data_IF_964921978741
#
_entry.id   IF_964921978741
#
_cell.length_a   1.000
_cell.length_b   1.000
_cell.length_c   1.000
_cell.angle_alpha   90.00
_cell.angle_beta   90.00
_cell.angle_gamma   90.00
#
_symmetry.space_group_name_H-M   'P 1'
#
loop_
_entity.id
_entity.type
_entity.pdbx_description
1 polymer ?
#
# COMPACT_ATOMS: atom_id res chain seq x y z
N UNK A 1 -5.29 12.33 -9.93
CA UNK A 1 -3.80 12.87 -9.79
C UNK A 1 -3.15 11.40 -9.09
N UNK A 2 -1.87 10.65 -9.93
CA UNK A 2 -1.75 9.52 -9.14
C UNK A 2 -0.94 9.53 -8.59
N UNK A 3 -0.81 8.60 -7.57
CA UNK A 3 0.48 8.02 -6.85
C UNK A 3 1.12 7.25 -7.03
N UNK A 4 2.55 7.06 -6.80
CA UNK A 4 3.88 6.04 -7.46
C UNK A 4 3.86 5.34 -6.45
N UNK A 5 3.52 4.64 -5.83
CA UNK A 5 3.96 3.28 -4.68
C UNK A 5 4.94 2.83 -5.54
N UNK A 6 6.08 2.41 -4.94
CA UNK A 6 7.30 1.58 -5.48
C UNK A 6 7.45 -0.08 -4.60
N UNK A 7 7.05 -1.07 -5.50
CA UNK A 7 6.85 -2.18 -4.99
C UNK A 7 8.27 -3.18 -4.43
N UNK A 8 8.62 -3.34 -3.41
CA UNK A 8 9.77 -4.32 -2.95
C UNK A 8 9.89 -5.74 -4.08
N UNK A 9 11.19 -5.86 -4.26
CA UNK A 9 11.21 -7.28 -5.14
C UNK A 9 10.83 -8.79 -5.28
N UNK A 10 10.60 -8.66 -3.27
CA UNK A 10 9.86 -10.06 -3.30
C UNK A 10 8.28 -9.80 -3.56
N UNK A 11 7.75 -8.99 -3.59
CA UNK A 11 6.37 -8.66 -4.09
C UNK A 11 6.06 -7.69 -5.82
N UNK A 12 7.28 -7.98 -6.61
CA UNK A 12 6.90 -7.26 -8.01
C UNK A 12 6.59 -8.89 -8.30
N UNK A 13 6.43 -10.46 -7.78
CA UNK A 13 6.12 -11.69 -8.34
C UNK A 13 4.26 -11.09 -7.95
N UNK A 14 3.74 -10.43 -7.15
CA UNK A 14 2.31 -10.28 -7.36
C UNK A 14 1.75 -9.36 -8.23
N UNK A 15 2.97 -8.25 -8.25
CA UNK A 15 2.64 -6.97 -8.99
C UNK A 15 2.96 -7.27 -10.58
N UNK A 16 2.51 -8.37 -11.44
CA UNK A 16 3.36 -8.70 -12.74
C UNK A 16 4.66 -8.48 -12.85
N UNK A 17 5.51 -8.47 -12.08
CA UNK A 17 6.89 -7.87 -11.71
C UNK A 17 7.12 -6.41 -12.00
N UNK A 18 6.09 -5.63 -11.84
CA UNK A 18 6.24 -4.28 -11.31
C UNK A 18 6.82 -3.82 -10.16
N UNK A 19 7.88 -2.81 -10.91
CA UNK A 19 8.34 -2.00 -9.88
C UNK A 19 8.04 -0.70 -8.46
N UNK A 20 7.08 -0.52 -9.95
CA UNK A 20 6.23 0.82 -9.40
C UNK A 20 4.69 0.58 -9.96
N UNK A 21 3.87 0.86 -9.00
CA UNK A 21 1.70 0.91 -9.56
C UNK A 21 1.82 2.09 -9.22
N UNK A 22 0.89 2.28 -10.36
CA UNK A 22 0.38 4.15 -10.07
C UNK A 22 -1.02 3.79 -10.11
N UNK A 23 -1.26 4.62 -8.90
CA UNK A 23 -3.14 4.22 -8.06
C UNK A 23 -2.98 5.70 -7.92
N UNK A 24 -4.53 5.86 -8.35
CA UNK A 24 -5.27 7.24 -8.51
C UNK A 24 -5.87 7.68 -7.11
N UNK A 25 -5.65 6.87 -6.26
CA UNK A 25 -6.08 7.36 -4.66
C UNK A 25 -4.96 7.91 -3.93
N UNK A 26 -5.54 8.92 -3.75
CA UNK A 26 -4.75 9.81 -2.62
C UNK A 26 -4.71 8.88 -0.40
N UNK A 27 -5.77 8.40 -0.57
CA UNK A 27 -6.04 7.93 0.65
C UNK A 27 -5.54 5.95 0.58
N UNK A 28 -3.96 5.99 1.16
CA UNK A 28 -3.55 4.84 1.58
C UNK A 28 -4.56 3.56 1.98
N UNK A 29 -6.00 3.77 2.62
CA UNK A 29 -6.48 2.37 2.82
C UNK A 29 -7.36 1.94 1.70
N UNK A 30 -7.88 3.45 0.46
CA UNK A 30 -8.45 2.56 -1.05
C UNK A 30 -7.61 2.02 -1.62
N UNK A 31 -6.17 2.79 -1.35
CA UNK A 31 -4.95 2.16 -2.06
C UNK A 31 -4.44 1.05 -2.17
N UNK A 32 -4.82 0.87 -0.91
CA UNK A 32 -4.95 -0.91 -0.05
C UNK A 32 -5.89 -1.95 -0.91
N UNK A 33 -7.10 -1.26 -0.61
CA UNK A 33 -8.11 -1.78 -1.09
C UNK A 33 -7.70 -2.22 -2.65
N UNK A 34 -7.76 -0.64 -3.44
CA UNK A 34 -7.48 -1.41 -4.92
C UNK A 34 -6.43 -2.61 -5.56
N UNK A 35 -5.62 -2.19 -4.96
CA UNK A 35 -4.16 -3.30 -4.78
C UNK A 35 -4.82 -4.54 -4.34
N UNK A 36 -5.32 -4.64 -3.11
CA UNK A 36 -6.13 -5.76 -3.54
C UNK A 36 -6.97 -6.37 -3.89
N UNK A 37 -8.00 -5.74 -4.35
CA UNK A 37 -8.74 -5.91 -5.40
C UNK A 37 -8.45 -6.15 -6.80
N UNK A 38 -7.01 -5.80 -7.29
CA UNK A 38 -6.80 -6.16 -8.11
C UNK A 38 -5.35 -7.32 -8.42
N UNK A 39 -4.80 -7.54 -7.26
CA UNK A 39 -3.75 -8.40 -6.31
C UNK A 39 -3.94 -8.89 -4.88
N UNK A 40 -5.32 -9.99 -5.41
CA UNK A 40 -5.69 -10.53 -3.66
C UNK A 40 -4.79 -10.99 -3.16
N UNK A 41 -4.57 -10.92 -1.65
CA UNK A 41 -3.31 -11.30 -1.26
C UNK A 41 -2.30 -10.42 -1.10
N UNK A 42 -2.31 -9.10 -1.86
CA UNK A 42 -1.30 -8.31 -1.71
C UNK A 42 -1.35 -7.43 -0.03
N UNK A 43 -2.94 -7.12 0.70
CA UNK A 43 -2.92 -6.17 1.67
C UNK A 43 -1.93 -7.13 3.03
N UNK A 44 -2.09 -8.58 2.49
CA UNK A 44 -1.78 -9.49 3.72
C UNK A 44 -0.18 -9.58 3.77
N UNK A 45 0.69 -8.84 2.66
CA UNK A 45 2.13 -8.82 2.56
C UNK A 45 2.41 -7.29 3.13
N UNK A 46 1.35 -6.54 2.79
CA UNK A 46 1.82 -5.09 3.30
C UNK A 46 1.21 -4.67 5.03
N UNK A 47 -0.20 -5.53 5.51
CA UNK A 47 -0.41 -4.66 6.52
C UNK A 47 -0.31 -6.29 7.27
N UNK A 48 0.60 -6.39 8.76
CA UNK A 48 0.76 -7.75 9.80
C UNK A 48 -0.50 -7.80 9.88
N UNK A 49 -0.86 -9.11 10.77
CA UNK A 49 -2.02 -9.27 11.73
C UNK A 49 -3.09 -8.55 12.30
N UNK A 50 -1.64 -7.78 13.21
CA UNK A 50 -1.92 -6.68 13.75
C UNK A 50 -2.85 -5.28 13.11
N UNK A 51 -3.30 -5.27 11.89
CA UNK A 51 -3.84 -4.69 11.07
C UNK A 51 -2.46 -3.48 10.86
N UNK A 52 -1.21 -3.59 11.27
CA UNK A 52 -0.05 -2.21 10.71
C UNK A 52 0.50 -2.72 9.89
N UNK A 53 1.18 -1.45 8.92
CA UNK A 53 1.86 -1.11 7.80
C UNK A 53 3.68 -2.16 7.94
N UNK A 54 3.83 -3.36 7.48
CA UNK A 54 4.96 -3.61 7.69
C UNK A 54 6.95 -2.88 8.00
N UNK A 55 7.31 -3.04 9.11
CA UNK A 55 8.09 -2.31 8.82
C UNK A 55 8.88 -2.02 7.20
N UNK A 56 9.28 -3.38 6.61
CA UNK A 56 9.86 -3.35 5.57
C UNK A 56 9.14 -2.52 4.19
N UNK A 57 8.00 -2.16 4.42
CA UNK A 57 7.26 -0.95 3.51
C UNK A 57 7.40 0.41 3.74
N UNK A 58 7.78 1.26 2.78
CA UNK A 58 8.02 2.63 2.84
C UNK A 58 7.21 2.54 1.23
N UNK A 59 6.10 3.95 2.04
CA UNK A 59 5.19 4.27 1.30
C UNK A 59 5.36 6.08 1.03
N UNK A 60 5.48 6.15 -0.06
CA UNK A 60 5.50 7.39 -0.77
C UNK A 60 4.73 7.92 -1.26
N UNK A 61 4.46 9.47 -0.87
CA UNK A 61 3.49 10.06 -1.75
C UNK A 61 3.78 11.47 -2.43
N UNK A 62 3.64 11.63 -3.96
CA UNK A 62 4.42 12.84 -4.49
C UNK A 62 6.37 13.45 -3.70
N UNK A 63 6.67 11.92 -2.73
CA UNK A 63 7.83 12.42 -2.62
C UNK A 63 7.75 12.99 -1.39
N UNK A 64 6.63 12.99 -0.30
CA UNK A 64 6.09 13.03 0.86
C UNK A 64 6.02 11.99 1.78
N UNK A 65 6.69 11.63 2.53
CA UNK A 65 7.04 10.73 3.64
C UNK A 65 5.29 10.30 4.03
N UNK A 66 4.67 9.85 3.61
CA UNK A 66 3.20 9.53 3.95
C UNK A 66 3.44 9.33 5.76
N UNK A 67 3.17 9.80 6.44
CA UNK A 67 3.20 9.38 7.57
C UNK A 67 1.78 8.70 8.32
N UNK A 68 2.48 7.15 8.64
CA UNK A 68 1.18 5.91 8.08
C UNK A 68 0.16 6.65 9.80
N UNK A 69 -0.18 7.48 9.29
CA UNK A 69 -1.08 7.92 10.20
C UNK A 69 -1.99 7.32 10.91
N UNK A 70 -1.04 6.03 11.63
CA UNK A 70 -2.34 5.56 13.17
C UNK A 70 -3.49 6.55 13.51
N UNK A 71 -4.29 5.72 12.95
CA UNK A 71 -5.96 5.75 13.53
C UNK A 71 -6.41 4.98 12.32
N UNK A 72 -6.66 3.59 12.31
CA UNK A 72 -8.01 3.16 12.12
C UNK A 72 -8.48 2.81 13.20
N UNK A 73 -8.67 4.00 13.45
CA UNK A 73 -9.95 3.28 14.88
C UNK A 73 -11.31 3.63 13.92
N UNK A 74 -11.85 2.46 14.06
CA UNK A 74 -13.28 2.46 14.26
C UNK A 74 -13.92 3.37 14.82
N UNK A 75 -15.06 4.25 14.28
CA UNK A 75 -15.97 4.22 14.99
C UNK A 75 -17.36 5.31 13.90
N UNK A 76 -17.53 4.56 12.77
CA UNK A 76 -19.28 4.66 13.54
C UNK A 76 -20.47 3.41 12.83
#
# INVERSE_FOLDING_TARGET
MGVLVRIPTPLRKMTNGQDKVEVTESILSVMIDNLESEYPGFKERLIDENGELRYFVNIYLNGEDVPILKRVIHRH
#
